data_IF_395143872740
#
_entry.id   IF_395143872740
#
_cell.length_a   1.000
_cell.length_b   1.000
_cell.length_c   1.000
_cell.angle_alpha   90.00
_cell.angle_beta   90.00
_cell.angle_gamma   90.00
#
_symmetry.space_group_name_H-M   'P 1'
#
loop_
_entity.id
_entity.type
_entity.pdbx_description
1 polymer ?
#
# COMPACT_ATOMS: atom_id res chain seq x y z
N UNK A 1 0.89 32.76 -47.31
CA UNK A 1 0.02 32.00 -47.43
C UNK A 1 0.95 31.02 -46.07
N UNK A 2 0.00 31.20 -44.83
CA UNK A 2 0.71 29.94 -44.17
C UNK A 2 0.26 28.95 -43.99
N UNK A 3 0.85 27.77 -43.66
CA UNK A 3 0.74 26.32 -43.23
C UNK A 3 0.01 26.65 -41.87
N UNK A 4 -1.14 26.48 -41.43
CA UNK A 4 -1.81 26.31 -40.33
C UNK A 4 -0.67 24.97 -39.45
N UNK A 5 0.23 25.30 -38.93
CA UNK A 5 0.12 23.48 -38.26
C UNK A 5 -0.52 24.10 -36.61
N UNK A 6 -1.60 23.25 -36.93
CA UNK A 6 -2.30 22.56 -36.05
C UNK A 6 -1.67 22.19 -34.70
N UNK A 7 -0.74 22.54 -33.53
CA UNK A 7 -0.35 22.11 -32.67
C UNK A 7 -0.74 21.36 -32.16
N UNK A 8 -1.43 20.41 -32.67
CA UNK A 8 -1.99 19.23 -31.29
C UNK A 8 -1.30 19.12 -30.40
N UNK A 9 -2.17 19.83 -29.12
CA UNK A 9 -1.32 19.40 -27.90
C UNK A 9 -1.81 18.19 -27.28
N UNK A 10 -0.68 17.28 -28.25
CA UNK A 10 -0.71 15.62 -27.78
C UNK A 10 0.43 16.02 -26.62
N UNK A 11 0.37 16.78 -25.89
CA UNK A 11 1.72 16.90 -25.06
C UNK A 11 1.58 15.88 -23.72
N UNK A 12 2.36 14.57 -24.31
CA UNK A 12 3.31 14.05 -23.44
C UNK A 12 3.03 13.76 -21.73
N UNK A 13 1.86 13.41 -21.71
CA UNK A 13 2.31 12.38 -20.71
C UNK A 13 3.50 11.45 -20.91
N UNK A 14 4.36 11.74 -20.44
CA UNK A 14 5.83 11.12 -21.18
C UNK A 14 5.63 10.24 -20.16
N UNK A 15 5.69 9.14 -20.29
CA UNK A 15 6.30 7.36 -19.49
C UNK A 15 7.18 8.04 -18.82
N UNK A 16 7.07 8.87 -17.49
CA UNK A 16 7.98 8.82 -16.63
C UNK A 16 8.58 7.22 -16.19
N UNK A 17 9.73 6.93 -15.97
CA UNK A 17 10.64 5.94 -15.39
C UNK A 17 10.00 5.78 -13.98
N UNK A 18 9.86 4.71 -13.66
CA UNK A 18 9.35 3.82 -12.25
C UNK A 18 10.80 4.65 -11.64
N UNK A 19 11.74 5.11 -11.85
CA UNK A 19 12.85 5.46 -11.30
C UNK A 19 12.58 7.28 -11.26
N UNK A 20 12.53 7.66 -11.75
CA UNK A 20 11.89 9.42 -11.96
C UNK A 20 10.68 9.82 -10.71
N UNK A 21 9.89 8.45 -11.04
CA UNK A 21 8.51 8.97 -9.84
C UNK A 21 8.95 8.38 -8.72
N UNK A 22 10.02 7.44 -8.27
CA UNK A 22 10.88 7.48 -6.79
C UNK A 22 11.91 8.80 -6.65
N UNK A 23 12.39 9.52 -7.40
CA UNK A 23 13.50 10.67 -7.17
C UNK A 23 12.24 11.84 -6.80
N UNK A 24 10.93 11.69 -7.71
CA UNK A 24 10.04 13.04 -7.60
C UNK A 24 9.52 12.77 -5.89
N UNK A 25 9.20 11.37 -5.79
CA UNK A 25 8.52 11.44 -4.09
C UNK A 25 9.66 11.55 -3.13
N UNK A 26 10.84 11.38 -3.18
CA UNK A 26 11.95 11.65 -2.27
C UNK A 26 12.08 13.42 -2.30
N UNK A 27 11.93 14.23 -2.92
CA UNK A 27 12.00 15.33 -3.21
C UNK A 27 10.31 16.20 -2.59
N UNK A 28 9.77 15.21 -2.13
CA UNK A 28 8.45 16.00 -1.49
C UNK A 28 8.47 15.82 -0.30
N UNK A 29 7.84 17.31 0.46
CA UNK A 29 7.85 17.93 1.71
C UNK A 29 6.64 16.58 2.35
N UNK A 30 6.77 16.71 4.02
CA UNK A 30 6.23 15.94 4.62
C UNK A 30 4.28 15.77 4.25
N UNK A 31 4.19 16.94 3.96
CA UNK A 31 2.46 17.15 3.98
C UNK A 31 2.25 16.92 2.31
N UNK A 32 3.07 16.83 1.30
CA UNK A 32 2.46 16.71 -0.09
C UNK A 32 3.04 14.86 0.21
N UNK A 33 3.58 14.33 0.75
CA UNK A 33 3.50 12.85 1.09
C UNK A 33 2.09 12.37 1.85
N UNK A 34 2.06 12.88 3.00
CA UNK A 34 0.89 12.27 3.74
C UNK A 34 -0.17 12.54 2.41
N UNK A 35 -0.83 13.44 1.54
CA UNK A 35 -1.63 13.89 0.47
C UNK A 35 -1.31 12.91 -0.59
N UNK A 36 -0.08 12.49 -0.98
CA UNK A 36 0.30 11.38 -1.73
C UNK A 36 -0.56 9.89 -1.20
N UNK A 37 0.24 9.26 0.14
CA UNK A 37 -0.33 8.52 0.54
C UNK A 37 -1.30 8.50 0.80
N UNK A 38 -2.39 9.35 1.30
CA UNK A 38 -3.88 9.08 1.23
C UNK A 38 -4.66 9.17 -0.31
N UNK A 39 -3.97 9.29 -1.02
CA UNK A 39 -4.71 9.62 -2.64
C UNK A 39 -4.43 8.26 -2.46
N UNK A 40 -3.28 7.52 -2.80
CA UNK A 40 -2.63 6.15 -2.95
C UNK A 40 -3.24 5.09 -2.15
N UNK A 41 -3.85 5.39 -0.83
CA UNK A 41 -4.47 4.11 -0.21
C UNK A 41 -6.16 4.63 -0.02
N UNK A 42 -6.78 5.22 -0.51
CA UNK A 42 -8.48 5.69 -0.92
C UNK A 42 -8.14 6.20 -0.28
N UNK A 43 -8.23 8.38 -0.53
CA UNK A 43 -8.89 8.68 -0.09
C UNK A 43 -10.40 9.03 -0.53
N UNK A 44 -11.82 8.80 0.30
CA UNK A 44 -13.25 8.87 0.15
C UNK A 44 -13.55 9.85 -0.77
N UNK A 45 -13.04 10.79 -1.32
CA UNK A 45 -13.15 12.22 -2.27
C UNK A 45 -13.44 12.16 -3.80
N UNK A 46 -12.39 11.46 -4.22
CA UNK A 46 -12.13 11.55 -6.17
C UNK A 46 -11.84 10.23 -6.78
N UNK A 47 -12.84 9.60 -7.23
CA UNK A 47 -12.94 8.50 -8.38
C UNK A 47 -11.91 8.62 -9.30
N UNK A 48 -11.05 7.66 -8.76
CA UNK A 48 -10.58 6.73 -9.51
C UNK A 48 -10.64 5.25 -9.15
N UNK A 49 -10.85 4.24 -9.66
CA UNK A 49 -10.70 2.82 -9.58
C UNK A 49 -9.06 2.10 -9.77
N UNK A 50 -8.14 3.01 -8.93
CA UNK A 50 -7.02 1.97 -8.66
C UNK A 50 -6.86 1.46 -7.25
N UNK A 51 -7.42 -0.01 -7.70
CA UNK A 51 -7.75 -0.76 -6.30
C UNK A 51 -7.59 -0.66 -5.14
N UNK A 52 -8.61 -0.38 -4.34
CA UNK A 52 -8.75 -1.02 -3.20
C UNK A 52 -7.56 -1.49 -2.89
N UNK A 53 -6.48 -0.83 -2.21
CA UNK A 53 -5.70 -1.69 -1.41
C UNK A 53 -5.90 -2.54 -0.85
N UNK A 54 -6.16 -3.91 -1.02
CA UNK A 54 -7.27 -5.30 -0.46
C UNK A 54 -6.06 -5.42 0.81
N UNK A 55 -6.20 -4.38 1.81
CA UNK A 55 -6.21 -4.76 3.02
C UNK A 55 -6.91 -6.21 3.39
N UNK A 56 -8.12 -6.25 2.56
CA UNK A 56 -8.59 -7.66 2.80
C UNK A 56 -7.69 -8.98 2.05
N UNK A 57 -6.27 -8.82 1.27
CA UNK A 57 -5.95 -10.22 0.77
C UNK A 57 -5.01 -10.38 1.87
N UNK A 58 -4.44 -10.14 2.79
CA UNK A 58 -4.19 -10.22 4.10
C UNK A 58 -4.73 -10.82 5.38
N UNK A 59 -6.16 -10.24 5.30
CA UNK A 59 -7.16 -10.51 6.48
C UNK A 59 -7.44 -12.17 5.71
N UNK A 60 -8.07 -12.21 4.65
CA UNK A 60 -8.60 -13.85 3.70
C UNK A 60 -7.13 -14.28 3.50
N UNK A 61 -6.23 -14.34 3.41
CA UNK A 61 -4.99 -15.47 3.79
C UNK A 61 -4.53 -15.72 5.25
N UNK A 62 -4.84 -14.89 6.12
CA UNK A 62 -4.95 -15.13 7.75
C UNK A 62 -5.86 -16.11 7.92
N UNK A 63 -7.00 -16.10 7.16
CA UNK A 63 -8.59 -16.48 7.73
C UNK A 63 -8.18 -18.12 7.57
N UNK A 64 -7.53 -18.10 6.21
CA UNK A 64 -7.68 -19.53 5.64
C UNK A 64 -5.78 -20.21 6.48
N UNK A 65 -4.80 -19.65 6.97
CA UNK A 65 -3.79 -20.37 7.53
C UNK A 65 -4.63 -20.46 8.71
N UNK A 66 -5.55 -19.68 9.39
CA UNK A 66 -6.05 -20.23 10.75
C UNK A 66 -6.65 -21.30 10.66
N UNK A 67 -7.73 -21.31 9.58
CA UNK A 67 -8.35 -22.58 8.99
C UNK A 67 -7.45 -23.68 8.64
N UNK A 68 -6.34 -23.96 8.24
CA UNK A 68 -5.55 -24.84 8.25
C UNK A 68 -4.48 -25.23 9.09
N UNK A 69 -4.91 -24.56 10.02
CA UNK A 69 -4.35 -24.95 11.52
C UNK A 69 -2.41 -24.47 11.36
N UNK A 70 -2.35 -23.89 10.34
CA UNK A 70 -0.85 -23.22 10.48
C UNK A 70 -0.03 -22.57 11.52
N UNK A 71 -0.76 -22.03 12.81
CA UNK A 71 -0.36 -21.14 13.73
C UNK A 71 -0.77 -22.13 14.73
N UNK A 72 -1.15 -23.62 14.66
CA UNK A 72 -1.57 -24.41 15.87
C UNK A 72 -0.31 -24.97 16.34
N UNK A 73 1.00 -25.01 16.10
CA UNK A 73 2.23 -25.25 16.63
C UNK A 73 2.80 -23.93 17.54
N UNK A 74 2.31 -22.63 16.75
CA UNK A 74 2.97 -21.31 17.94
C UNK A 74 2.02 -21.14 18.63
N UNK A 75 0.39 -21.34 18.85
CA UNK A 75 -0.61 -21.17 19.46
C UNK A 75 -0.21 -22.09 20.69
N UNK A 76 0.10 -23.06 20.91
CA UNK A 76 0.34 -24.40 21.74
C UNK A 76 1.65 -23.87 22.50
N UNK A 77 2.58 -23.36 21.83
CA UNK A 77 4.02 -22.98 22.57
C UNK A 77 3.59 -21.61 23.23
N UNK A 78 2.62 -20.85 22.78
CA UNK A 78 2.06 -19.47 23.30
C UNK A 78 1.68 -20.05 24.89
N UNK A 79 0.30 -21.46 24.41
CA UNK A 79 -0.04 -21.58 25.85
C UNK A 79 1.06 -22.03 26.81
N UNK A 80 2.04 -23.52 26.29
CA UNK A 80 2.54 -23.49 27.43
C UNK A 80 3.46 -22.74 28.14
N UNK A 81 3.94 -21.37 27.12
CA UNK A 81 4.74 -20.15 28.10
C UNK A 81 3.69 -19.41 29.09
N UNK A 82 2.11 -19.60 28.61
CA UNK A 82 1.92 -18.86 29.56
C UNK A 82 1.52 -19.71 30.88
N UNK A 83 1.34 -20.82 30.58
CA UNK A 83 0.74 -22.03 31.66
C UNK A 83 2.16 -22.07 32.42
N UNK A 84 3.62 -21.71 32.13
CA UNK A 84 4.63 -21.69 32.72
C UNK A 84 4.69 -20.32 33.03
N UNK A 85 4.24 -19.27 32.88
CA UNK A 85 4.38 -17.93 33.83
C UNK A 85 5.98 -16.86 33.04
N UNK A 86 6.37 -17.81 31.88
CA UNK A 86 7.42 -17.25 30.93
C UNK A 86 6.97 -16.29 30.00
N UNK A 87 5.61 -15.39 30.58
CA UNK A 87 5.36 -14.12 29.37
C UNK A 87 5.40 -13.05 30.26
N UNK A 88 6.08 -11.97 29.63
CA UNK A 88 6.76 -10.75 30.13
C UNK A 88 5.51 -9.50 29.18
N UNK A 89 5.04 -8.60 30.13
CA UNK A 89 4.38 -7.65 29.98
C UNK A 89 4.61 -6.66 28.79
N UNK A 90 3.83 -6.40 27.85
CA UNK A 90 4.64 -5.66 26.35
C UNK A 90 4.96 -4.25 27.23
N UNK A 91 6.14 -3.55 26.70
CA UNK A 91 6.53 -2.55 27.47
C UNK A 91 5.82 -1.07 27.37
#
# INVERSE_FOLDING_TARGET
MRKLEEQSSNGKIAEMSLAEIKTAIEQLSFEERAELAAWLHGSPRRVRPVADWKDDEWDEQMKGDIAAGKSAAILREVEDDIKAGRLRDMP
#
